data_IF_611116054400
#
_entry.id   IF_611116054400
#
_cell.length_a   1.000
_cell.length_b   1.000
_cell.length_c   1.000
_cell.angle_alpha   90.00
_cell.angle_beta   90.00
_cell.angle_gamma   90.00
#
_symmetry.space_group_name_H-M   'P 1'
#
loop_
_entity.id
_entity.type
_entity.pdbx_description
1 polymer ?
#
# COMPACT_ATOMS: atom_id res chain seq x y z
N UNK A 1 6.83 36.50 68.78
CA UNK A 1 5.67 35.27 67.96
C UNK A 1 6.81 35.13 66.84
N UNK A 2 7.26 33.98 66.63
CA UNK A 2 7.77 32.97 65.39
C UNK A 2 7.38 33.56 64.11
N UNK A 3 7.95 33.40 62.97
CA UNK A 3 9.37 32.79 62.54
C UNK A 3 9.80 33.38 61.25
N UNK A 4 11.17 33.29 60.95
CA UNK A 4 12.35 32.51 60.38
C UNK A 4 12.01 31.70 59.26
N UNK A 5 12.84 32.22 58.33
CA UNK A 5 13.59 30.97 57.23
C UNK A 5 12.37 31.40 56.16
N UNK A 6 12.82 31.11 54.51
CA UNK A 6 13.91 30.56 54.21
C UNK A 6 14.45 31.47 52.85
N UNK A 7 15.77 31.28 52.67
CA UNK A 7 16.45 31.69 51.35
C UNK A 7 15.99 30.91 50.20
N UNK A 8 15.72 32.14 49.11
CA UNK A 8 16.40 31.46 47.79
C UNK A 8 17.37 31.99 47.02
N UNK A 9 18.31 30.90 46.98
CA UNK A 9 19.58 31.82 46.78
C UNK A 9 19.37 32.40 45.02
N UNK A 10 20.48 33.20 44.79
CA UNK A 10 20.25 33.98 43.36
C UNK A 10 21.81 33.30 42.93
N UNK A 11 21.71 32.68 41.65
CA UNK A 11 22.56 31.86 40.99
C UNK A 11 23.97 32.61 40.69
N UNK A 12 25.11 32.51 40.70
CA UNK A 12 26.28 33.24 40.36
C UNK A 12 26.35 33.55 39.00
N UNK A 13 26.77 34.78 38.49
CA UNK A 13 26.99 35.08 37.08
C UNK A 13 27.96 34.63 37.24
N UNK A 14 28.07 33.62 35.96
CA UNK A 14 29.29 33.23 35.29
C UNK A 14 30.14 34.57 34.34
N UNK A 15 31.32 34.14 34.48
CA UNK A 15 32.25 35.36 33.29
C UNK A 15 32.13 35.16 32.15
N UNK A 16 32.05 36.38 31.13
CA UNK A 16 31.28 36.86 29.78
C UNK A 16 31.76 35.66 28.97
N UNK A 17 32.89 34.83 29.28
CA UNK A 17 33.78 33.99 28.19
C UNK A 17 33.47 32.86 28.23
N UNK A 18 32.75 31.94 28.82
CA UNK A 18 31.79 30.99 28.23
C UNK A 18 30.68 30.37 27.83
N UNK A 19 30.16 31.76 26.93
CA UNK A 19 28.91 31.26 26.01
C UNK A 19 29.13 30.67 24.88
N UNK A 20 29.51 29.41 24.36
CA UNK A 20 28.80 28.80 23.35
C UNK A 20 27.34 29.56 22.81
N UNK A 21 27.36 29.86 21.71
CA UNK A 21 25.82 30.37 21.17
C UNK A 21 24.54 29.18 21.08
N UNK A 22 24.07 28.82 22.62
CA UNK A 22 23.29 28.29 22.18
C UNK A 22 21.78 29.26 21.79
N UNK A 23 21.90 29.69 20.29
CA UNK A 23 20.70 30.57 20.34
C UNK A 23 19.69 29.61 19.42
N UNK A 24 19.16 29.08 20.47
CA UNK A 24 17.89 27.68 19.98
C UNK A 24 16.72 28.60 19.82
N UNK A 25 16.76 29.02 18.29
CA UNK A 25 15.60 30.34 17.86
C UNK A 25 14.26 29.28 18.64
N UNK A 26 13.75 29.71 19.44
CA UNK A 26 12.44 30.53 18.98
C UNK A 26 11.60 30.52 18.03
N UNK A 27 11.35 29.24 17.22
CA UNK A 27 10.51 29.54 15.88
C UNK A 27 10.11 28.50 15.53
N UNK A 28 9.68 27.46 16.64
CA UNK A 28 8.88 26.53 16.10
C UNK A 28 7.38 26.58 16.48
N UNK A 29 7.13 27.66 14.90
CA UNK A 29 5.61 27.47 15.12
C UNK A 29 5.19 26.26 14.35
N UNK A 30 4.17 26.32 15.16
CA UNK A 30 3.26 24.65 14.73
C UNK A 30 3.01 24.68 13.67
N UNK A 31 3.89 24.30 12.66
CA UNK A 31 3.46 23.72 11.01
C UNK A 31 3.08 22.19 11.37
N UNK A 32 1.27 22.64 11.65
CA UNK A 32 0.70 21.50 10.95
C UNK A 32 1.04 21.05 9.50
N UNK A 33 1.53 19.84 9.64
CA UNK A 33 1.70 19.40 8.58
C UNK A 33 0.16 19.42 7.70
N UNK A 34 0.20 19.95 6.61
CA UNK A 34 -0.70 20.71 5.79
C UNK A 34 -0.95 19.53 5.22
N UNK A 35 -1.90 18.68 4.58
CA UNK A 35 -1.71 17.58 4.08
C UNK A 35 -1.97 17.20 2.56
N UNK A 36 -2.60 18.78 2.20
CA UNK A 36 -3.00 19.21 0.96
C UNK A 36 -1.58 19.75 0.06
N UNK A 37 -0.59 19.27 0.19
CA UNK A 37 0.86 20.10 -0.20
C UNK A 37 1.75 19.19 -0.22
N UNK A 38 1.95 18.03 -1.63
CA UNK A 38 2.80 17.16 -1.81
C UNK A 38 3.11 16.53 -3.16
N UNK A 39 1.59 17.03 -4.18
CA UNK A 39 2.10 17.08 -5.41
C UNK A 39 3.38 17.38 -5.94
N UNK A 40 3.14 19.26 -6.28
CA UNK A 40 4.03 19.78 -6.94
C UNK A 40 5.58 19.78 -6.58
N UNK A 41 6.13 19.47 -5.39
CA UNK A 41 7.02 18.99 -4.54
C UNK A 41 7.73 17.60 -4.78
N UNK A 42 7.09 16.83 -4.71
CA UNK A 42 7.40 15.27 -5.46
C UNK A 42 7.97 15.37 -6.96
N UNK A 43 7.11 16.15 -7.74
CA UNK A 43 7.61 16.63 -9.34
C UNK A 43 8.81 17.20 -9.28
N UNK A 44 8.68 18.14 -8.72
CA UNK A 44 10.39 19.10 -8.72
C UNK A 44 11.31 18.68 -8.16
N UNK A 45 10.84 17.48 -7.42
CA UNK A 45 12.54 16.83 -7.06
C UNK A 45 12.26 15.48 -8.15
N UNK A 46 11.70 14.78 -8.72
CA UNK A 46 12.06 13.99 -9.97
C UNK A 46 12.65 14.59 -11.06
N UNK A 47 12.68 15.95 -11.28
CA UNK A 47 13.39 16.72 -12.11
C UNK A 47 14.50 16.86 -12.23
N UNK A 48 14.53 17.36 -11.13
CA UNK A 48 16.19 17.23 -10.85
C UNK A 48 17.05 16.15 -10.63
N UNK A 49 16.72 15.17 -10.29
CA UNK A 49 17.11 13.89 -9.97
C UNK A 49 16.32 12.68 -11.20
N UNK A 50 17.00 12.51 -12.34
CA UNK A 50 16.09 11.94 -13.35
C UNK A 50 16.59 10.33 -13.27
N UNK A 51 17.67 10.05 -12.84
CA UNK A 51 17.76 8.52 -12.15
C UNK A 51 16.70 7.96 -11.26
N UNK A 52 16.06 8.71 -10.58
CA UNK A 52 14.94 8.01 -9.77
C UNK A 52 13.72 7.83 -10.38
N UNK A 53 13.46 8.58 -11.55
CA UNK A 53 12.38 8.06 -12.67
C UNK A 53 12.11 6.85 -12.91
N UNK A 54 12.85 6.46 -13.65
CA UNK A 54 12.82 4.74 -13.83
C UNK A 54 12.50 3.85 -12.47
N UNK A 55 13.63 4.14 -11.93
CA UNK A 55 13.23 2.91 -10.22
C UNK A 55 12.20 3.44 -10.04
N UNK A 56 11.62 4.42 -9.64
CA UNK A 56 10.15 4.72 -8.97
C UNK A 56 8.74 3.85 -10.22
N UNK A 57 9.30 4.59 -11.59
CA UNK A 57 8.08 4.12 -12.29
C UNK A 57 7.89 2.65 -12.61
N UNK A 58 8.79 1.43 -12.23
CA UNK A 58 8.92 0.48 -12.22
C UNK A 58 8.49 -0.40 -10.89
N UNK A 59 8.37 0.34 -9.73
CA UNK A 59 7.93 0.09 -8.59
C UNK A 59 6.71 0.73 -8.46
N UNK A 60 6.14 1.77 -8.97
CA UNK A 60 4.66 1.86 -9.37
C UNK A 60 4.22 1.02 -10.14
N UNK A 61 4.44 0.78 -11.29
CA UNK A 61 4.21 0.18 -12.13
C UNK A 61 4.03 -1.03 -12.06
N UNK A 62 4.76 -1.76 -11.29
CA UNK A 62 4.37 -2.90 -10.24
C UNK A 62 3.59 -3.15 -9.45
N UNK A 63 3.57 -2.36 -8.48
CA UNK A 63 2.42 -2.08 -7.74
C UNK A 63 0.86 -2.12 -7.65
N UNK A 64 0.90 -1.10 -9.13
CA UNK A 64 -0.43 -1.16 -10.33
C UNK A 64 -0.94 -2.19 -10.37
N UNK A 65 -0.02 -2.63 -11.41
CA UNK A 65 0.13 -3.91 -11.69
C UNK A 65 -0.66 -5.32 -11.17
N UNK A 66 0.35 -5.38 -10.09
CA UNK A 66 -0.02 -6.20 -8.81
C UNK A 66 -1.33 -6.38 -8.64
N UNK A 67 -1.66 -5.07 -8.14
CA UNK A 67 -3.26 -4.72 -7.63
C UNK A 67 -4.71 -5.00 -8.36
N UNK A 68 -4.18 -4.29 -9.55
CA UNK A 68 -4.97 -4.95 -10.73
C UNK A 68 -5.02 -6.22 -10.99
N UNK A 69 -4.06 -7.04 -11.35
CA UNK A 69 -4.38 -8.44 -11.29
C UNK A 69 -4.74 -9.08 -10.08
N UNK A 70 -4.48 -8.84 -8.93
CA UNK A 70 -5.29 -9.36 -8.10
C UNK A 70 -6.77 -9.01 -7.92
N UNK A 71 -6.79 -7.55 -8.37
CA UNK A 71 -8.54 -7.85 -8.49
C UNK A 71 -9.08 -8.21 -10.08
N UNK A 72 -8.14 -8.32 -10.75
CA UNK A 72 -8.58 -9.01 -11.52
C UNK A 72 -9.36 -10.34 -11.45
N UNK A 73 -8.29 -11.08 -11.04
CA UNK A 73 -8.65 -12.51 -10.98
C UNK A 73 -9.46 -13.00 -9.81
N UNK A 74 -9.70 -12.06 -8.48
CA UNK A 74 -10.70 -11.97 -7.81
C UNK A 74 -12.21 -11.91 -8.43
N UNK A 75 -12.62 -10.92 -9.28
CA UNK A 75 -13.46 -10.73 -10.09
C UNK A 75 -13.99 -11.59 -11.00
N UNK A 76 -13.19 -12.36 -11.82
CA UNK A 76 -13.24 -13.02 -13.25
C UNK A 76 -13.27 -14.29 -12.97
N UNK A 77 -12.30 -14.69 -12.00
CA UNK A 77 -12.15 -16.53 -12.08
C UNK A 77 -12.90 -16.77 -11.05
N UNK A 78 -13.44 -17.80 -11.19
CA UNK A 78 -14.55 -18.55 -10.41
C UNK A 78 -13.77 -20.04 -9.31
N UNK A 79 -12.51 -19.92 -9.86
CA UNK A 79 -11.48 -20.83 -8.95
C UNK A 79 -11.26 -19.99 -7.40
N UNK A 80 -11.45 -18.61 -7.48
CA UNK A 80 -11.16 -17.69 -5.98
C UNK A 80 -12.47 -18.05 -4.88
N UNK A 81 -12.52 -18.56 -4.30
CA UNK A 81 -13.92 -18.95 -3.14
C UNK A 81 -13.59 -17.81 -2.09
N UNK A 82 -14.30 -16.81 -2.53
CA UNK A 82 -14.87 -15.49 -2.21
C UNK A 82 -15.97 -16.07 -0.57
N UNK A 83 -17.23 -16.89 -0.67
CA UNK A 83 -18.06 -16.97 -0.54
C UNK A 83 -18.11 -18.51 -0.17
N UNK A 84 -17.76 -19.44 1.20
CA UNK A 84 -17.69 -20.50 1.13
C UNK A 84 -19.42 -21.18 1.23
N UNK A 85 -20.62 -20.51 1.73
CA UNK A 85 -21.68 -20.47 2.27
C UNK A 85 -22.28 -21.39 1.39
N UNK A 86 -22.09 -21.46 -0.20
CA UNK A 86 -23.22 -22.26 -0.68
C UNK A 86 -22.45 -23.62 -1.65
N UNK A 87 -21.20 -23.43 -1.04
CA UNK A 87 -20.40 -24.60 -1.66
C UNK A 87 -20.52 -25.23 -3.01
N UNK A 88 -20.59 -24.49 -4.39
CA UNK A 88 -21.04 -25.09 -5.33
C UNK A 88 -19.48 -25.62 -5.69
N UNK A 89 -19.09 -27.00 -5.87
CA UNK A 89 -17.73 -27.38 -6.99
C UNK A 89 -17.34 -26.56 -7.74
N UNK A 90 -16.17 -25.71 -7.38
CA UNK A 90 -15.53 -24.70 -8.44
C UNK A 90 -15.60 -24.90 -9.57
N UNK A 91 -14.97 -25.95 -10.03
CA UNK A 91 -15.11 -26.59 -11.51
C UNK A 91 -15.91 -26.93 -12.40
N UNK A 92 -17.11 -27.19 -11.55
CA UNK A 92 -18.08 -27.01 -12.27
C UNK A 92 -18.90 -25.59 -13.03
N UNK A 93 -18.89 -24.57 -12.22
CA UNK A 93 -19.25 -23.29 -12.96
C UNK A 93 -17.91 -22.92 -13.90
N UNK A 94 -16.69 -23.54 -14.29
CA UNK A 94 -15.81 -22.70 -15.16
C UNK A 94 -16.91 -23.12 -17.22
N UNK A 95 -16.81 -22.22 -17.36
CA UNK A 95 -17.28 -22.16 -18.76
C UNK A 95 -16.51 -23.23 -19.82
N UNK A 96 -16.21 -24.06 -20.51
CA UNK A 96 -15.19 -24.84 -20.77
C UNK A 96 -15.10 -24.31 -22.09
N UNK A 97 -16.12 -23.23 -22.70
CA UNK A 97 -15.67 -22.98 -23.83
C UNK A 97 -14.66 -21.56 -24.33
N UNK A 98 -14.49 -20.95 -23.11
CA UNK A 98 -13.74 -19.69 -22.88
C UNK A 98 -12.31 -20.14 -22.06
N UNK A 99 -11.65 -19.71 -22.86
CA UNK A 99 -10.13 -20.18 -22.58
C UNK A 99 -9.55 -19.70 -20.98
N UNK A 100 -9.57 -20.37 -20.43
CA UNK A 100 -9.22 -19.90 -18.96
C UNK A 100 -7.55 -19.60 -18.62
N UNK A 101 -6.75 -19.75 -19.62
CA UNK A 101 -5.67 -19.39 -19.34
C UNK A 101 -5.26 -18.00 -19.89
N UNK A 102 -4.22 -16.92 -19.57
CA UNK A 102 -3.93 -15.61 -20.45
C UNK A 102 -3.79 -15.86 -21.87
N UNK A 103 -2.97 -16.75 -22.11
CA UNK A 103 -2.60 -17.56 -23.46
C UNK A 103 -2.94 -18.05 -23.51
N UNK A 104 -3.69 -18.64 -25.13
CA UNK A 104 -3.61 -20.05 -25.39
C UNK A 104 -3.69 -19.97 -26.73
N UNK A 105 -2.92 -21.54 -27.08
CA UNK A 105 -2.26 -21.54 -28.42
C UNK A 105 -3.38 -22.74 -29.04
N UNK A 106 -4.18 -22.83 -29.77
CA UNK A 106 -4.97 -23.80 -30.30
C UNK A 106 -5.53 -25.18 -29.53
N UNK A 107 -5.92 -24.38 -28.21
CA UNK A 107 -6.51 -25.03 -27.30
C UNK A 107 -8.04 -25.26 -27.72
N UNK A 108 -8.27 -26.49 -28.27
CA UNK A 108 -9.97 -26.12 -28.00
C UNK A 108 -10.20 -27.79 -27.26
N UNK A 109 -11.43 -27.02 -27.03
CA UNK A 109 -12.48 -27.79 -25.85
C UNK A 109 -13.32 -28.95 -26.58
N UNK A 110 -13.22 -30.18 -25.92
CA UNK A 110 -14.42 -31.28 -26.74
C UNK A 110 -14.53 -31.89 -25.27
N UNK A 111 -16.29 -32.26 -25.26
CA UNK A 111 -16.72 -32.89 -24.37
C UNK A 111 -16.02 -33.88 -24.25
N UNK A 112 -15.89 -34.78 -23.25
CA UNK A 112 -16.23 -36.16 -23.13
C UNK A 112 -17.25 -37.01 -22.38
N UNK A 113 -18.06 -37.63 -23.55
CA UNK A 113 -19.37 -38.39 -23.61
C UNK A 113 -19.57 -39.01 -21.90
N UNK A 114 -18.55 -39.78 -21.51
CA UNK A 114 -18.58 -41.03 -20.12
C UNK A 114 -19.11 -39.82 -19.44
N UNK A 115 -18.59 -38.72 -19.38
CA UNK A 115 -18.51 -37.29 -17.91
C UNK A 115 -19.75 -36.85 -18.15
N UNK A 116 -20.11 -37.08 -19.58
CA UNK A 116 -21.75 -35.88 -19.97
C UNK A 116 -22.80 -36.88 -19.17
N UNK A 117 -22.88 -38.36 -19.56
CA UNK A 117 -23.82 -39.47 -19.19
C UNK A 117 -23.83 -39.48 -17.48
N UNK A 118 -22.21 -39.53 -16.95
CA UNK A 118 -22.52 -39.59 -15.55
C UNK A 118 -23.05 -38.02 -14.68
N UNK A 119 -23.11 -36.92 -15.13
CA UNK A 119 -23.77 -35.80 -14.99
C UNK A 119 -24.88 -35.49 -15.19
N UNK A 120 -25.65 -36.81 -16.24
CA UNK A 120 -26.92 -36.18 -16.66
C UNK A 120 -27.72 -37.28 -15.67
N UNK A 121 -26.82 -38.40 -14.81
CA UNK A 121 -27.81 -39.29 -13.85
C UNK A 121 -27.70 -38.76 -12.67
N UNK A 122 -26.51 -37.70 -12.43
CA UNK A 122 -26.60 -37.19 -11.24
C UNK A 122 -27.48 -35.62 -10.78
N UNK A 123 -27.67 -34.89 -12.00
CA UNK A 123 -28.35 -33.90 -11.72
C UNK A 123 -30.09 -34.11 -11.97
#
# INVERSE_FOLDING_TARGET
>A
MHALTSSCASPRRKPAYERPKQQVGADTHCRHPDPRRDMSGFFQMLRKRKELIPLIGFMGFAATFATSAATYFLLTKSDVILNKSRNPEPWERVDPTKPQKLITINQQWKPVEGLEAVKALTK
#
